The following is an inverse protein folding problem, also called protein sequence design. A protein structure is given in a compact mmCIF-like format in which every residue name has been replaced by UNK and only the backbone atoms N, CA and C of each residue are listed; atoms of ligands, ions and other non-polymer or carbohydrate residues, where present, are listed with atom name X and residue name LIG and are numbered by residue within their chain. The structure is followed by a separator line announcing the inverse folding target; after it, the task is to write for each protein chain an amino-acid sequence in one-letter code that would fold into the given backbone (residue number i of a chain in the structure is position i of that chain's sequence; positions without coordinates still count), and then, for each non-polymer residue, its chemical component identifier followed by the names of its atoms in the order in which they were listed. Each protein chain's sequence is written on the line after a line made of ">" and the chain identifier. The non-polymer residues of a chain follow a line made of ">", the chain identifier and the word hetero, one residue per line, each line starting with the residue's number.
data_IF_168290904851
#
_entry.id   IF_168290904851
#
_cell.length_a   1.000
_cell.length_b   1.000
_cell.length_c   1.000
_cell.angle_alpha   90.00
_cell.angle_beta   90.00
_cell.angle_gamma   90.00
#
_symmetry.space_group_name_H-M   'P 1'
#
loop_
_entity.id
_entity.type
_entity.pdbx_description
1 polymer ?
#
# COMPACT_ATOMS: atom_id res chain seq x y z
N UNK A 1 3.35 -2.91 -0.47
CA UNK A 1 2.22 -3.21 -0.27
C UNK A 1 1.44 -1.77 0.22
N UNK A 2 2.22 -1.99 1.65
CA UNK A 2 1.49 -0.81 2.79
C UNK A 2 2.38 0.64 1.74
N UNK A 3 3.32 0.37 1.42
CA UNK A 3 3.93 1.88 0.93
C UNK A 3 3.94 2.29 -0.44
N UNK A 4 3.85 1.09 -1.46
CA UNK A 4 3.53 1.26 -2.71
C UNK A 4 2.20 1.08 -3.05
N UNK A 5 1.17 0.93 -2.14
CA UNK A 5 -0.10 0.96 -2.93
C UNK A 5 -1.12 1.08 -1.61
N UNK A 6 -0.57 1.93 -0.90
CA UNK A 6 -1.35 2.48 0.89
C UNK A 6 -2.46 1.79 1.23
N UNK A 7 -2.27 0.10 1.47
CA UNK A 7 -3.32 -0.63 2.06
C UNK A 7 -3.22 -0.23 3.38
N UNK A 8 -4.41 -0.51 3.38
CA UNK A 8 -5.03 -0.84 5.36
C UNK A 8 -4.37 -2.34 5.96
N UNK A 9 -4.02 -2.06 7.17
CA UNK A 9 -3.60 -4.00 7.35
C UNK A 9 -4.47 -4.79 7.26
N UNK A 10 -5.75 -4.74 7.45
CA UNK A 10 -6.93 -5.50 7.10
C UNK A 10 -7.13 -6.02 5.54
N UNK A 11 -6.71 -5.03 4.32
CA UNK A 11 -6.43 -5.27 3.31
C UNK A 11 -5.53 -6.33 3.11
N UNK A 12 -4.15 -5.47 3.40
CA UNK A 12 -2.79 -6.64 3.06
C UNK A 12 -3.64 -8.45 3.66
N UNK A 13 -3.68 -8.23 4.82
CA UNK A 13 -3.95 -9.68 5.30
C UNK A 13 -5.13 -10.41 3.98
N UNK A 14 -6.36 -9.39 3.31
CA UNK A 14 -7.16 -10.22 2.81
C UNK A 14 -6.76 -10.57 1.43
N UNK A 15 -5.72 -9.96 0.65
CA UNK A 15 -5.11 -10.11 -0.57
C UNK A 15 -5.03 -11.41 -0.94
N UNK A 16 -5.33 -12.03 -2.13
CA UNK A 16 -5.11 -13.20 -3.04
C UNK A 16 -4.19 -13.23 -3.87
N UNK A 17 -3.37 -14.15 -4.32
CA UNK A 17 -2.76 -14.48 -5.40
C UNK A 17 -3.40 -13.86 -6.95
N UNK A 18 -4.72 -14.00 -7.08
CA UNK A 18 -5.18 -13.54 -8.37
C UNK A 18 -5.84 -12.23 -8.28
N UNK A 19 -5.36 -11.60 -7.35
CA UNK A 19 -6.14 -9.96 -7.40
C UNK A 19 -5.45 -8.40 -8.08
N UNK A 20 -3.98 -9.09 -8.77
CA UNK A 20 -3.24 -8.63 -9.43
C UNK A 20 -4.15 -9.25 -11.25
N UNK A 21 -4.04 -7.99 -11.94
CA UNK A 21 -4.18 -8.52 -13.06
C UNK A 21 -3.64 -6.96 -14.25
N UNK A 22 -3.31 -7.70 -15.51
CA UNK A 22 -3.11 -6.69 -16.24
C UNK A 22 -4.22 -5.71 -16.48
N UNK A 23 -4.01 -4.53 -16.78
CA UNK A 23 -4.94 -3.37 -17.40
C UNK A 23 -4.95 -3.87 -18.77
N UNK A 24 -5.82 -3.57 -19.40
CA UNK A 24 -5.49 -3.82 -20.82
C UNK A 24 -5.67 -2.14 -21.15
N UNK A 25 -4.72 -1.71 -22.08
CA UNK A 25 -4.17 -0.97 -22.56
C UNK A 25 -2.87 -0.74 -22.75
N UNK A 26 -1.98 -0.24 -21.87
CA UNK A 26 -0.98 -0.08 -22.04
C UNK A 26 0.17 -1.33 -21.92
N UNK A 27 1.09 -1.64 -22.61
CA UNK A 27 1.73 -2.92 -21.99
C UNK A 27 2.60 -3.04 -20.91
N UNK A 28 2.18 -3.90 -19.85
CA UNK A 28 2.82 -4.09 -18.90
C UNK A 28 2.51 -3.82 -17.51
N UNK A 29 1.25 -2.70 -17.42
CA UNK A 29 0.49 -2.14 -16.55
C UNK A 29 0.10 -3.18 -16.03
N UNK A 30 -0.09 -3.28 -14.08
CA UNK A 30 -0.89 -4.15 -13.54
C UNK A 30 -1.66 -3.27 -12.55
N UNK A 31 -2.53 -3.80 -12.29
CA UNK A 31 -3.96 -3.24 -11.51
C UNK A 31 -3.95 -4.19 -10.19
N UNK A 32 -3.60 -3.95 -8.40
CA UNK A 32 -4.03 -4.35 -7.83
C UNK A 32 -5.41 -4.33 -7.19
N UNK A 33 -6.77 -4.94 -7.66
CA UNK A 33 -7.98 -5.23 -6.88
C UNK A 33 -7.84 -5.59 -5.77
N UNK A 34 -8.33 -4.23 -4.72
CA UNK A 34 -8.26 -4.48 -2.88
C UNK A 34 -9.88 -4.28 -3.04
N UNK A 35 -10.20 -5.61 -2.07
CA UNK A 35 -12.07 -5.33 -1.66
C UNK A 35 -12.17 -4.60 -0.36
N UNK A 36 -12.41 -3.34 0.03
CA UNK A 36 -12.90 -2.69 1.31
C UNK A 36 -13.75 -2.92 1.91
N UNK A 37 -14.45 -1.87 3.05
CA UNK A 37 -15.08 -2.14 3.64
C UNK A 37 -16.22 -1.59 3.15
N UNK A 38 -17.48 -2.85 3.51
CA UNK A 38 -18.26 -3.21 2.36
C UNK A 38 -18.56 -3.63 1.33
N UNK A 39 -17.85 -4.26 0.95
CA UNK A 39 -17.24 -5.13 -0.53
C UNK A 39 -17.22 -4.16 -1.46
N UNK A 40 -16.83 -2.52 -1.24
CA UNK A 40 -16.43 -1.98 -2.31
C UNK A 40 -15.11 -2.40 -2.49
N UNK A 41 -14.90 -2.52 -4.40
CA UNK A 41 -13.96 -2.93 -4.77
C UNK A 41 -13.13 -1.31 -5.53
N UNK A 42 -11.94 -1.87 -5.06
CA UNK A 42 -11.12 -0.49 -6.14
C UNK A 42 -9.67 -0.88 -6.86
N UNK A 43 -9.52 -0.61 -7.80
CA UNK A 43 -8.25 -0.84 -7.85
C UNK A 43 -7.38 0.23 -7.88
N UNK A 44 -6.11 -0.15 -7.98
CA UNK A 44 -4.48 1.01 -7.63
C UNK A 44 -3.54 0.22 -8.75
N UNK A 45 -2.69 1.60 -9.28
CA UNK A 45 -1.89 0.62 -10.11
C UNK A 45 -0.77 0.22 -9.16
N UNK A 46 0.11 -0.73 -9.88
CA UNK A 46 1.01 -1.54 -9.32
C UNK A 46 2.25 -0.95 -10.29
N UNK A 47 3.50 -0.32 -8.92
CA UNK A 47 4.53 0.00 -10.00
C UNK A 47 5.24 -1.12 -10.45
N UNK A 48 6.52 -1.07 -11.41
CA UNK A 48 7.03 -2.11 -11.98
C UNK A 48 8.15 -2.58 -10.89
N UNK A 49 8.50 -1.96 -9.85
CA UNK A 49 9.25 -2.39 -8.77
C UNK A 49 8.85 -3.59 -8.06
N UNK A 50 7.39 -2.94 -7.24
CA UNK A 50 6.50 -3.75 -6.36
C UNK A 50 5.72 -5.01 -7.31
N UNK A 51 5.62 -4.96 -8.28
CA UNK A 51 5.31 -6.16 -9.18
C UNK A 51 6.64 -7.43 -9.28
N UNK A 52 7.58 -6.84 -9.52
CA UNK A 52 8.72 -7.48 -9.49
C UNK A 52 8.80 -8.46 -7.87
N UNK A 53 8.86 -7.35 -7.43
CA UNK A 53 9.04 -8.01 -5.54
C UNK A 53 7.27 -8.95 -5.72
N UNK A 54 6.20 -9.39 -5.79
CA UNK A 54 5.36 -9.71 -5.63
C UNK A 54 5.48 -11.19 -6.10
N UNK A 55 5.70 -10.66 -7.69
CA UNK A 55 6.42 -11.94 -8.79
C UNK A 55 7.58 -12.68 -7.64
N UNK A 56 8.35 -12.71 -7.47
CA UNK A 56 9.35 -13.24 -6.92
C UNK A 56 8.63 -14.10 -5.44
N UNK A 57 7.90 -13.10 -4.31
CA UNK A 57 7.16 -13.38 -3.47
C UNK A 57 6.50 -15.06 -3.66
N UNK A 58 5.52 -14.53 -4.42
CA UNK A 58 4.98 -15.83 -5.23
C UNK A 58 5.43 -16.97 -5.47
N UNK A 59 6.42 -16.92 -6.42
CA UNK A 59 6.93 -17.92 -6.90
C UNK A 59 8.18 -18.61 -5.67
N UNK A 60 8.77 -17.94 -5.57
CA UNK A 60 9.57 -18.40 -3.93
C UNK A 60 8.99 -19.30 -3.04
N UNK A 61 7.49 -18.94 -2.33
CA UNK A 61 6.34 -19.48 -1.74
C UNK A 61 5.54 -20.72 -2.58
N UNK A 62 6.55 -21.30 -3.78
CA UNK A 62 6.07 -22.23 -5.06
C UNK A 62 4.41 -22.05 -5.03
N UNK A 63 4.23 -20.83 -5.09
CA UNK A 63 3.45 -20.90 -5.77
C UNK A 63 3.09 -20.13 -7.49
N UNK A 64 2.07 -19.56 -8.27
CA UNK A 64 1.95 -19.21 -9.49
C UNK A 64 0.85 -18.61 -9.60
N UNK A 65 1.24 -17.12 -10.84
CA UNK A 65 0.19 -16.36 -10.33
C UNK A 65 -0.70 -16.66 -11.63
N UNK A 66 -0.29 -17.70 -12.25
CA UNK A 66 -0.95 -18.10 -13.62
C UNK A 66 -2.46 -19.17 -13.09
N UNK A 67 -1.64 -19.59 -11.94
CA UNK A 67 -2.36 -20.86 -11.57
C UNK A 67 -3.95 -20.12 -11.01
N UNK A 68 -5.12 -21.12 -11.55
CA UNK A 68 -6.31 -20.85 -10.93
C UNK A 68 -6.38 -21.50 -9.63
N UNK A 69 -5.47 -22.61 -9.59
CA UNK A 69 -5.60 -23.10 -7.85
C UNK A 69 -4.93 -22.07 -6.85
N UNK A 70 -3.88 -21.41 -7.40
CA UNK A 70 -3.49 -20.52 -6.46
C UNK A 70 -4.33 -19.32 -6.53
N UNK A 71 -4.55 -18.71 -7.54
CA UNK A 71 -5.79 -17.41 -7.19
C UNK A 71 -6.66 -16.94 -6.52
N UNK A 72 -7.05 -17.98 -5.46
CA UNK A 72 -7.60 -17.90 -4.69
C UNK A 72 -7.04 -17.87 -3.10
N UNK A 73 -5.41 -18.64 -3.11
CA UNK A 73 -5.07 -18.36 -1.79
C UNK A 73 -4.25 -17.39 -1.48
N UNK A 74 -4.25 -17.24 -0.15
CA UNK A 74 -4.07 -15.86 0.09
C UNK A 74 -2.45 -15.27 -0.30
N UNK A 75 -2.40 -13.96 -0.57
CA UNK A 75 -0.88 -13.67 -1.41
C UNK A 75 0.21 -13.79 -0.25
N UNK A 76 -0.09 -13.27 1.13
CA UNK A 76 1.09 -13.37 2.50
C UNK A 76 0.09 -14.47 2.92
N UNK A 77 0.75 -15.36 3.45
CA UNK A 77 0.97 -16.96 4.61
C UNK A 77 1.55 -16.64 5.36
N UNK A 78 0.85 -17.14 6.73
CA UNK A 78 1.70 -17.56 7.90
C UNK A 78 2.49 -19.13 7.26
N UNK A 79 3.87 -19.01 8.35
CA UNK A 79 4.96 -20.11 8.57
C UNK A 79 3.87 -21.38 9.55
N UNK A 80 3.37 -21.41 10.21
CA UNK A 80 2.22 -21.87 10.91
C UNK A 80 1.41 -22.07 10.45
N UNK A 81 1.01 -22.71 8.95
CA UNK A 81 -0.11 -23.22 8.58
C UNK A 81 -0.24 -23.55 7.00
N UNK A 82 1.48 -24.88 6.69
CA UNK A 82 1.45 -25.38 5.27
C UNK A 82 1.08 -24.16 4.34
N UNK A 83 1.30 -23.47 4.22
CA UNK A 83 1.15 -22.18 3.65
C UNK A 83 -0.35 -21.77 2.63
N UNK A 84 -1.35 -22.19 3.24
CA UNK A 84 -2.40 -21.71 3.00
C UNK A 84 -3.32 -20.90 4.17
N UNK A 85 -2.65 -20.48 4.99
CA UNK A 85 -3.42 -19.84 6.26
C UNK A 85 -2.47 -18.15 6.22
N UNK A 86 -3.73 -17.40 5.86
CA UNK A 86 -3.37 -16.05 5.86
C UNK A 86 -2.40 -15.71 7.01
N UNK A 87 -1.56 -14.20 6.72
CA UNK A 87 -1.24 -13.89 7.84
C UNK A 87 -2.02 -12.93 8.49
N UNK A 88 -2.31 -12.85 10.16
CA UNK A 88 -2.95 -11.77 10.77
C UNK A 88 -2.72 -10.33 11.22
N UNK A 89 -3.70 -9.30 11.08
CA UNK A 89 -3.23 -8.25 11.62
C UNK A 89 -2.03 -7.71 12.18
N UNK A 90 -2.16 -8.36 13.26
CA UNK A 90 -0.75 -8.77 14.55
C UNK A 90 0.46 -8.93 13.72
N UNK A 91 0.57 -9.95 13.22
CA UNK A 91 1.76 -10.61 12.22
C UNK A 91 2.15 -9.57 11.18
N UNK A 92 1.15 -8.58 10.59
CA UNK A 92 1.83 -7.44 9.86
C UNK A 92 2.43 -6.16 10.56
N UNK A 93 1.44 -6.07 11.77
CA UNK A 93 2.52 -5.04 12.59
C UNK A 93 3.43 -5.41 13.33
N UNK A 94 3.69 -6.98 13.81
CA UNK A 94 5.03 -7.10 13.61
C UNK A 94 5.97 -6.85 13.12
N UNK A 95 5.66 -7.56 11.88
CA UNK A 95 6.39 -7.37 10.67
C UNK A 95 7.11 -6.15 10.46
N UNK A 96 6.27 -4.89 10.12
CA UNK A 96 6.74 -3.45 10.60
C UNK A 96 7.35 -3.06 11.16
N UNK A 97 6.94 -3.06 12.44
CA UNK A 97 7.86 -2.88 13.52
C UNK A 97 9.46 -3.39 13.51
N UNK A 98 9.43 -4.79 13.26
CA UNK A 98 11.19 -5.60 13.60
C UNK A 98 11.69 -4.58 12.11
N UNK A 99 11.08 -4.48 11.07
CA UNK A 99 12.01 -4.29 10.03
C UNK A 99 11.89 -2.72 9.98
N UNK A 100 11.50 -1.96 10.76
CA UNK A 100 11.60 -0.77 10.94
C UNK A 100 12.66 -0.30 12.25
N UNK A 101 13.05 -1.23 12.74
CA UNK A 101 13.92 -1.74 14.35
C UNK A 101 15.52 -2.07 13.17
N UNK A 102 14.97 -2.62 12.55
CA UNK A 102 16.45 -3.04 11.67
C UNK A 102 16.75 -2.19 10.50
N UNK A 103 16.45 -1.27 10.59
CA UNK A 103 16.54 0.12 9.34
C UNK A 103 16.83 1.30 10.63
N UNK A 104 17.18 1.00 11.65
CA UNK A 104 17.48 2.10 12.58
C UNK A 104 16.62 3.04 13.27
N UNK A 105 14.95 2.41 12.50
CA UNK A 105 14.20 3.85 12.32
C UNK A 105 13.45 3.85 14.03
N UNK A 106 13.66 5.08 14.86
CA UNK A 106 13.82 5.28 16.03
C UNK A 106 12.27 5.76 16.41
N UNK A 107 11.69 6.33 15.74
CA UNK A 107 10.23 6.78 15.68
C UNK A 107 9.02 5.65 14.99
N UNK A 108 8.20 5.79 15.92
CA UNK A 108 7.26 4.52 16.17
C UNK A 108 6.28 4.58 14.74
N UNK A 109 6.78 3.17 13.65
CA UNK A 109 6.22 3.46 12.33
C UNK A 109 4.74 1.71 12.94
N UNK A 110 3.92 2.13 12.19
CA UNK A 110 3.18 1.36 11.62
C UNK A 110 2.25 0.94 10.38
N UNK A 111 1.57 0.45 10.45
CA UNK A 111 0.83 0.20 9.01
C UNK A 111 0.12 1.29 8.76
N UNK A 112 -0.80 1.77 9.15
CA UNK A 112 -1.72 3.13 9.63
C UNK A 112 -0.50 4.38 9.28
N UNK A 113 0.59 5.03 9.33
CA UNK A 113 1.69 5.54 9.39
C UNK A 113 2.14 5.60 8.05
N UNK A 114 2.22 4.45 7.40
CA UNK A 114 2.88 3.92 6.36
C UNK A 114 1.76 4.31 5.49
N UNK A 115 0.73 4.17 5.54
CA UNK A 115 -0.30 4.94 4.63
C UNK A 115 -0.78 6.11 4.59
N UNK A 116 -0.72 6.52 5.93
CA UNK A 116 -0.55 8.11 5.96
C UNK A 116 0.81 8.95 5.35
N UNK A 117 1.70 8.32 5.56
CA UNK A 117 3.05 9.21 4.62
C UNK A 117 2.42 9.00 2.98
N UNK A 118 2.06 7.71 2.44
CA UNK A 118 1.31 7.62 0.91
C UNK A 118 0.64 8.39 0.74
N UNK A 119 -0.38 8.80 1.66
CA UNK A 119 -1.26 10.32 1.13
C UNK A 119 -0.57 11.09 1.52
N UNK A 120 -0.13 11.33 2.42
CA UNK A 120 0.56 12.96 1.86
C UNK A 120 1.74 13.12 0.72
N UNK A 121 2.33 11.96 0.60
CA UNK A 121 3.46 12.44 -0.65
C UNK A 121 2.41 12.37 -1.93
N UNK A 122 1.81 12.02 -2.32
CA UNK A 122 0.12 11.92 -3.10
C UNK A 122 0.17 13.49 -3.11
N UNK A 123 -0.48 13.95 -2.10
CA UNK A 123 -0.77 15.48 -2.01
C UNK A 123 0.81 16.48 -2.48
N UNK A 124 1.34 16.18 -1.75
CA UNK A 124 3.01 17.14 -1.68
C UNK A 124 3.53 16.60 -2.99
N UNK A 125 3.04 15.85 -4.05
CA UNK A 125 3.21 15.66 -5.76
C UNK A 125 1.88 16.37 -6.18
N UNK A 126 0.71 17.44 -5.76
CA UNK A 126 -0.23 17.61 -6.17
C UNK A 126 -1.14 16.97 -6.57
N UNK A 127 -1.11 15.79 -6.40
CA UNK A 127 -2.33 14.91 -6.70
C UNK A 127 -3.75 15.57 -6.90
N UNK A 128 -4.62 15.28 -7.47
CA UNK A 128 -5.74 15.78 -7.20
C UNK A 128 -6.88 14.97 -5.92
N UNK A 129 -7.41 15.54 -5.24
CA UNK A 129 -7.76 15.12 -4.06
C UNK A 129 -8.81 14.02 -4.71
N UNK A 130 -9.58 13.97 -5.37
CA UNK A 130 -10.54 12.69 -5.78
C UNK A 130 -9.19 11.60 -5.75
N UNK A 131 -8.09 11.80 -6.63
CA UNK A 131 -7.29 10.66 -7.01
C UNK A 131 -6.81 10.36 -5.55
N UNK A 132 -6.37 10.80 -4.64
CA UNK A 132 -5.68 10.39 -3.32
C UNK A 132 -6.85 9.73 -2.94
N UNK A 133 -8.14 10.18 -2.49
CA UNK A 133 -9.10 9.91 -2.00
C UNK A 133 -9.73 7.89 -2.95
N UNK A 134 -9.66 7.69 -4.09
CA UNK A 134 -9.75 6.72 -4.68
C UNK A 134 -9.13 5.94 -4.43
N UNK A 135 -7.57 6.17 -4.93
CA UNK A 135 -6.15 4.94 -4.61
C UNK A 135 -6.23 4.63 -3.04
N UNK A 136 -6.82 5.61 -2.10
CA UNK A 136 -6.70 5.05 -0.20
C UNK A 136 -8.11 4.58 -0.22
N UNK A 137 -8.95 4.82 -1.12
CA UNK A 137 -10.62 4.37 -0.77
C UNK A 137 -10.84 4.85 0.58
N UNK A 138 -10.93 6.15 0.97
CA UNK A 138 -11.49 7.00 1.64
C UNK A 138 -13.46 7.20 1.33
N UNK A 139 -14.12 6.91 2.03
CA UNK A 139 -15.82 7.15 2.10
C UNK A 139 -15.69 8.07 2.24
N UNK A 140 -14.99 9.17 2.73
CA UNK A 140 -15.37 10.41 3.39
C UNK A 140 -14.28 11.29 3.09
N UNK A 141 -14.22 12.85 2.17
CA UNK A 141 -13.40 13.43 1.22
C UNK A 141 -12.66 14.26 2.67
N UNK A 142 -13.58 14.36 3.81
CA UNK A 142 -12.64 14.71 5.06
C UNK A 142 -11.40 14.17 5.65
N UNK A 143 -11.70 12.90 5.48
CA UNK A 143 -10.26 12.31 5.73
C UNK A 143 -9.49 12.08 4.93
N UNK A 144 -9.27 12.79 3.47
CA UNK A 144 -8.55 13.44 2.52
C UNK A 144 -8.23 14.29 2.83
N UNK A 145 -8.81 14.95 3.34
CA UNK A 145 -8.47 16.84 3.07
C UNK A 145 -6.94 16.89 4.30
N UNK A 146 -7.19 16.07 5.27
CA UNK A 146 -6.17 16.35 6.08
C UNK A 146 -4.37 16.49 5.42
N UNK A 147 -4.51 15.55 4.15
CA UNK A 147 -3.14 15.26 3.45
C UNK A 147 -2.97 16.28 2.44
N UNK A 148 -4.27 16.96 2.27
CA UNK A 148 -3.83 18.81 1.64
C UNK A 148 -3.12 19.17 2.74
N UNK A 149 -3.78 19.38 3.60
CA UNK A 149 -3.47 20.56 4.51
C UNK A 149 -2.04 19.77 5.02
N UNK A 150 -2.02 18.97 5.27
CA UNK A 150 -0.33 18.51 5.68
C UNK A 150 0.72 19.06 4.34
N UNK A 151 -0.13 18.87 3.59
CA UNK A 151 1.01 19.32 1.74
C UNK A 151 1.65 20.67 2.07
N UNK A 152 0.71 21.66 2.37
CA UNK A 152 0.69 23.27 2.84
C UNK A 152 1.26 23.33 3.82
N UNK A 153 1.31 22.58 4.44
CA UNK A 153 2.39 23.04 6.50
C UNK A 153 3.35 22.68 5.71
N UNK A 154 4.05 21.14 5.01
CA UNK A 154 5.20 20.90 4.34
C UNK A 154 6.03 22.19 3.66
N UNK A 155 4.95 22.19 2.64
CA UNK A 155 5.00 23.48 1.42
C UNK A 155 5.69 24.85 1.95
N UNK A 156 4.78 25.02 3.42
CA UNK A 156 5.14 26.24 4.10
C UNK A 156 6.23 26.36 4.47
N UNK A 157 6.36 25.23 5.35
CA UNK A 157 8.05 25.36 6.20
C UNK A 157 8.74 25.11 5.27
N UNK A 158 8.93 24.69 4.29
CA UNK A 158 10.32 24.49 3.53
C UNK A 158 10.18 26.05 2.21
N UNK A 159 9.20 26.76 2.35
CA UNK A 159 9.46 28.32 2.22
C UNK A 159 10.05 29.23 3.24
N UNK A 160 10.04 28.74 4.53
CA UNK A 160 10.84 29.41 5.24
C UNK A 160 12.24 29.27 5.72
N UNK A 161 12.47 27.98 5.41
CA UNK A 161 13.91 27.56 5.38
C UNK A 161 15.05 28.19 4.44
N UNK A 162 13.88 28.52 2.97
CA UNK A 162 14.43 28.67 1.83
C UNK A 162 14.75 30.67 1.58
N UNK A 163 14.07 31.26 2.38
CA UNK A 163 14.41 32.84 2.63
C UNK A 163 15.43 32.81 3.28
N UNK A 164 16.42 33.47 2.15
CA UNK A 164 17.76 34.07 2.80
C UNK A 164 17.36 35.04 3.51
N UNK A 165 17.58 35.64 5.05
CA UNK A 165 17.96 37.10 5.15
C UNK A 165 18.51 37.43 4.48
N UNK A 166 17.85 39.01 3.71
CA UNK A 166 18.61 40.04 2.85
C UNK A 166 19.38 40.81 4.02
#
# INVERSE_FOLDING_TARGET
>A
MLDGAGLREAEVVGLKVGDFREAGGEEGQVLLRIMGKGAKIRAVPVSPELWRLVQRYVLLSGRSLTSHSDARKPLFTSREGGGDKPLTTRAVRYIVKKYANAAGITKAISPHSIRHTVGTNMAVNEAPLLIIQQFLGHSDPKTTMRYVRRADEIASKAYTYNTLPL
#
